data_IF_569656926460
#
_entry.id   IF_569656926460
#
_cell.length_a   1.000
_cell.length_b   1.000
_cell.length_c   1.000
_cell.angle_alpha   90.00
_cell.angle_beta   90.00
_cell.angle_gamma   90.00
#
_symmetry.space_group_name_H-M   'P 1'
#
loop_
_entity.id
_entity.type
_entity.pdbx_description
1 polymer ?
#
# COMPACT_ATOMS: atom_id res chain seq x y z
N UNK A 1 -1.96 -4.30 -15.07
CA UNK A 1 -0.90 -4.29 -13.84
C UNK A 1 -0.70 -5.30 -13.04
N UNK A 2 0.43 -5.46 -12.20
CA UNK A 2 0.80 -6.54 -11.61
C UNK A 2 0.97 -6.16 -10.11
N UNK A 3 -0.05 -6.30 -9.31
CA UNK A 3 -0.76 -6.29 -7.80
C UNK A 3 -0.06 -7.21 -6.78
N UNK A 4 0.93 -6.84 -5.96
CA UNK A 4 1.15 -7.02 -4.61
C UNK A 4 0.33 -7.52 -4.15
N UNK A 5 0.54 -8.08 -2.53
CA UNK A 5 0.18 -8.71 -1.61
C UNK A 5 -0.58 -7.25 -0.90
N UNK A 6 -1.59 -7.47 -0.04
CA UNK A 6 -2.20 -6.58 0.90
C UNK A 6 -2.68 -5.05 0.12
N UNK A 7 -2.97 -5.30 -1.50
CA UNK A 7 -2.76 -3.90 -1.79
C UNK A 7 -4.55 -3.16 -1.12
N UNK A 8 -4.47 -2.15 -0.88
CA UNK A 8 -5.68 -1.57 -0.88
C UNK A 8 -6.04 -0.50 -1.77
N UNK A 9 -7.37 -0.65 -2.45
CA UNK A 9 -7.62 -0.04 -3.73
C UNK A 9 -8.75 0.42 -3.53
N UNK A 10 -9.39 1.98 -3.57
CA UNK A 10 -10.48 2.41 -3.32
C UNK A 10 -11.19 2.60 -4.76
N UNK A 11 -12.79 3.12 -4.81
CA UNK A 11 -13.11 3.11 -5.69
C UNK A 11 -13.33 3.98 -7.27
N UNK A 12 -13.25 3.34 -8.15
CA UNK A 12 -13.21 4.06 -9.38
C UNK A 12 -11.47 4.53 -9.50
N UNK A 13 -11.09 3.98 -9.36
CA UNK A 13 -9.27 4.01 -9.57
C UNK A 13 -9.19 3.18 -10.95
N UNK A 14 -8.23 4.13 -11.84
CA UNK A 14 -7.34 3.35 -12.50
C UNK A 14 -6.56 3.68 -12.76
N UNK A 15 -5.72 2.32 -13.29
CA UNK A 15 -4.38 1.81 -13.40
C UNK A 15 -4.18 1.38 -14.84
N UNK A 16 -2.85 2.69 -14.98
CA UNK A 16 -2.26 2.06 -16.23
C UNK A 16 -1.81 1.06 -16.23
N UNK A 17 -1.60 0.65 -17.88
CA UNK A 17 -0.93 -0.60 -17.65
C UNK A 17 0.68 -0.82 -17.99
N UNK A 18 0.94 -2.32 -17.70
CA UNK A 18 2.88 -2.30 -17.41
C UNK A 18 3.07 -1.79 -16.23
N UNK A 19 2.26 -1.31 -15.40
CA UNK A 19 2.82 -0.63 -13.99
C UNK A 19 3.07 -1.97 -13.11
N UNK A 20 3.37 -1.50 -11.68
CA UNK A 20 3.29 -2.75 -11.06
C UNK A 20 2.85 -1.68 -9.32
N UNK A 21 1.84 -1.95 -8.35
CA UNK A 21 1.53 -1.93 -7.36
C UNK A 21 2.45 -2.65 -6.33
N UNK A 22 2.78 -1.90 -5.68
CA UNK A 22 3.77 -2.91 -4.76
C UNK A 22 3.35 -3.30 -3.50
N UNK A 23 3.93 -4.57 -2.75
CA UNK A 23 2.67 -4.96 -1.57
C UNK A 23 2.64 -4.06 -0.39
N UNK A 24 1.40 -4.08 0.35
CA UNK A 24 0.35 -2.98 1.00
C UNK A 24 0.30 -1.28 1.13
N UNK A 25 0.61 -1.06 -0.57
CA UNK A 25 0.14 0.12 -0.77
C UNK A 25 -1.25 0.10 -0.81
N UNK A 26 -1.21 1.96 -0.74
CA UNK A 26 -2.79 2.00 -0.66
C UNK A 26 -3.08 2.85 -1.56
N UNK A 27 -4.23 3.12 -2.97
CA UNK A 27 -4.73 3.78 -3.35
C UNK A 27 -5.84 4.26 -3.27
N UNK A 28 -5.98 5.76 -3.08
CA UNK A 28 -6.91 6.59 -2.79
C UNK A 28 -8.09 6.32 -4.00
N UNK A 29 -9.21 6.50 -3.29
CA UNK A 29 -10.31 6.63 -4.60
C UNK A 29 -10.08 7.90 -5.44
N UNK A 30 -10.56 7.30 -6.85
CA UNK A 30 -10.70 8.54 -7.91
C UNK A 30 -9.40 9.10 -8.27
N UNK A 31 -8.41 7.61 -7.94
CA UNK A 31 -7.26 8.19 -8.31
C UNK A 31 -6.83 7.64 -9.69
N UNK A 32 -5.62 8.40 -10.57
CA UNK A 32 -5.33 7.76 -11.40
C UNK A 32 -4.04 7.52 -11.50
N UNK A 33 -3.32 5.84 -11.52
CA UNK A 33 -1.97 5.60 -11.36
C UNK A 33 -1.49 5.28 -12.47
N UNK A 34 -0.47 6.29 -13.00
CA UNK A 34 0.65 5.71 -14.28
C UNK A 34 1.86 5.78 -14.21
N UNK A 35 2.42 5.51 -12.85
CA UNK A 35 3.51 5.03 -12.26
C UNK A 35 3.52 4.10 -11.32
N UNK A 36 4.51 3.17 -11.50
CA UNK A 36 4.66 2.44 -10.16
C UNK A 36 4.96 2.35 -8.82
N UNK A 37 3.93 1.93 -8.34
CA UNK A 37 3.91 2.20 -6.23
C UNK A 37 4.42 1.36 -5.60
N UNK A 38 5.23 2.43 -4.94
CA UNK A 38 6.55 1.46 -4.06
C UNK A 38 5.62 0.88 -3.03
N UNK A 39 6.44 -0.17 -2.06
CA UNK A 39 5.29 -1.01 -1.15
C UNK A 39 5.21 0.09 -0.30
N UNK A 40 4.18 -0.40 0.35
CA UNK A 40 3.83 0.37 1.52
C UNK A 40 3.59 2.05 1.52
N UNK A 41 3.43 2.63 0.14
CA UNK A 41 3.01 4.28 -0.07
C UNK A 41 1.56 3.95 -0.29
N UNK A 42 1.08 5.51 -0.49
CA UNK A 42 -0.45 5.72 -0.10
C UNK A 42 -0.36 6.92 -0.80
N UNK A 43 -0.67 6.91 -2.23
CA UNK A 43 -1.15 7.27 -3.29
C UNK A 43 -2.35 8.00 -3.59
N UNK A 44 -2.42 9.09 -4.29
CA UNK A 44 -3.67 9.86 -4.67
C UNK A 44 -3.58 10.68 -5.53
N UNK A 45 -4.69 10.76 -6.17
CA UNK A 45 -5.01 12.08 -7.22
C UNK A 45 -5.04 11.44 -8.96
N UNK A 46 -5.24 12.67 -10.13
CA UNK A 46 -4.67 12.67 -10.65
C UNK A 46 -4.16 13.40 -11.72
N UNK A 47 -2.74 12.77 -11.94
CA UNK A 47 -1.95 11.81 -11.81
C UNK A 47 -1.55 11.16 -10.34
N UNK A 48 -1.93 10.38 -9.87
CA UNK A 48 -2.07 9.70 -8.94
C UNK A 48 -0.34 10.20 -8.21
N UNK A 49 -0.13 10.74 -6.70
CA UNK A 49 1.36 10.79 -6.09
C UNK A 49 1.53 10.29 -4.88
N UNK A 50 2.74 10.37 -4.92
CA UNK A 50 2.78 9.68 -3.23
C UNK A 50 2.92 10.62 -2.44
N UNK A 51 1.37 10.41 -1.24
CA UNK A 51 0.97 11.14 -0.60
C UNK A 51 2.48 10.88 0.70
N UNK A 52 2.33 9.73 1.34
CA UNK A 52 3.26 9.43 2.63
C UNK A 52 3.36 8.02 2.21
N UNK A 53 4.25 7.37 2.98
CA UNK A 53 4.30 5.86 3.06
C UNK A 53 3.97 5.62 5.06
N UNK A 54 3.00 4.51 4.44
CA UNK A 54 2.39 4.10 5.79
C UNK A 54 3.20 3.61 7.20
N UNK A 55 4.37 3.09 6.99
CA UNK A 55 5.64 3.25 8.04
C UNK A 55 6.76 3.72 7.30
N UNK A 56 7.66 4.00 8.30
CA UNK A 56 9.54 4.44 8.44
C UNK A 56 9.59 3.21 7.49
N UNK A 57 10.74 3.36 6.81
CA UNK A 57 11.41 2.52 5.75
C UNK A 57 12.23 1.47 6.76
N UNK A 58 12.54 1.29 7.05
CA UNK A 58 13.16 0.23 8.79
C UNK A 58 12.49 -0.79 8.67
N UNK A 59 10.49 -0.39 8.74
CA UNK A 59 9.84 -0.98 9.11
C UNK A 59 9.25 -1.43 8.22
N UNK A 60 9.79 -0.76 6.84
CA UNK A 60 8.68 -1.31 5.45
C UNK A 60 9.69 -2.67 5.18
N UNK A 61 11.14 -2.42 5.14
CA UNK A 61 11.93 -3.36 5.09
C UNK A 61 12.03 -4.47 5.99
N UNK A 62 11.33 -4.26 7.28
CA UNK A 62 11.05 -5.25 7.95
C UNK A 62 10.08 -6.51 7.76
N UNK A 63 9.26 -5.67 6.93
CA UNK A 63 7.78 -6.28 7.03
C UNK A 63 7.93 -7.00 5.57
N UNK A 64 8.34 -6.35 4.53
CA UNK A 64 8.71 -7.17 3.32
C UNK A 64 9.73 -8.35 3.83
N UNK A 65 10.76 -8.29 4.70
CA UNK A 65 11.52 -9.67 4.76
C UNK A 65 10.94 -10.24 5.48
N UNK A 66 9.55 -10.47 6.13
CA UNK A 66 8.80 -11.30 6.86
C UNK A 66 7.77 -11.71 6.74
N UNK A 67 7.50 -10.90 5.59
CA UNK A 67 6.40 -11.29 4.47
C UNK A 67 5.14 -11.42 5.41
N UNK A 68 4.88 -10.22 5.98
CA UNK A 68 3.45 -10.52 7.72
C UNK A 68 2.70 -11.39 6.92
N UNK A 69 2.04 -10.75 5.61
CA UNK A 69 0.48 -11.18 5.54
C UNK A 69 0.55 -12.83 5.53
N UNK A 70 1.71 -13.37 5.63
CA UNK A 70 1.58 -15.22 5.60
C UNK A 70 1.70 -15.42 7.15
N UNK A 71 1.25 -14.17 8.13
CA UNK A 71 0.95 -14.89 9.42
C UNK A 71 -0.16 -14.51 9.93
N UNK A 72 -0.79 -14.91 11.07
CA UNK A 72 -1.55 -14.43 11.63
C UNK A 72 -1.39 -13.38 12.82
N UNK A 73 -2.94 -12.71 12.28
CA UNK A 73 -2.85 -11.21 12.82
C UNK A 73 -1.78 -11.09 14.14
N UNK A 74 -2.49 -11.98 14.94
CA UNK A 74 -2.12 -12.12 16.46
C UNK A 74 -0.43 -12.09 16.25
N UNK A 75 0.27 -12.62 15.37
CA UNK A 75 1.80 -12.59 15.27
C UNK A 75 2.34 -11.77 15.37
N UNK A 76 1.60 -10.74 14.57
CA UNK A 76 2.31 -9.18 14.14
C UNK A 76 2.96 -8.67 15.25
N UNK A 77 4.26 -7.99 15.21
CA UNK A 77 4.71 -7.58 16.53
C UNK A 77 4.04 -5.78 16.86
N UNK A 78 3.37 -5.82 16.11
CA UNK A 78 2.80 -4.06 16.39
C UNK A 78 1.17 -3.70 16.35
N UNK A 79 0.41 -4.40 16.60
CA UNK A 79 -1.09 -4.50 16.37
C UNK A 79 -1.92 -3.11 16.22
N UNK A 80 -1.08 -2.05 16.74
CA UNK A 80 -1.39 -0.72 16.73
C UNK A 80 -1.49 0.02 15.18
N UNK A 81 -0.78 -0.65 14.58
CA UNK A 81 -0.61 0.45 13.40
C UNK A 81 -1.53 -0.08 12.55
N UNK A 82 -2.71 -1.54 12.85
CA UNK A 82 -3.93 -1.87 12.06
C UNK A 82 -4.92 -0.71 11.99
N UNK A 83 -5.06 0.36 13.12
CA UNK A 83 -5.81 1.15 13.40
C UNK A 83 -5.43 2.22 12.41
N UNK A 84 -3.89 2.49 12.03
CA UNK A 84 -3.88 3.40 10.78
C UNK A 84 -4.48 3.69 9.66
N UNK A 85 -4.84 2.43 9.26
CA UNK A 85 -5.26 2.13 7.97
C UNK A 85 -7.05 2.88 7.93
N UNK A 86 -7.60 2.92 8.99
CA UNK A 86 -8.52 4.23 9.07
C UNK A 86 -8.38 5.75 8.31
N UNK A 87 -7.04 5.91 8.43
CA UNK A 87 -6.87 7.27 8.17
C UNK A 87 -6.73 7.78 6.88
N UNK A 88 -6.68 6.11 5.58
CA UNK A 88 -6.09 6.13 4.50
C UNK A 88 -7.61 6.10 3.95
N UNK A 89 -8.76 5.98 4.25
CA UNK A 89 -9.94 5.76 3.45
C UNK A 89 -10.66 6.71 3.36
#
# INVERSE_FOLDING_TARGET
PIIGNDVWIGNDVVLKGGIAIGDGAVIAANSVVTKDVPPYAIVAGVPAKIIRFRFDSNVIDELLRIKWWNYNYSDLPDNNKCDDINYFV
#
